data_IF_112411596734
#
_entry.id   IF_112411596734
#
_cell.length_a   1.000
_cell.length_b   1.000
_cell.length_c   1.000
_cell.angle_alpha   90.00
_cell.angle_beta   90.00
_cell.angle_gamma   90.00
#
_symmetry.space_group_name_H-M   'P 1'
#
loop_
_entity.id
_entity.type
_entity.pdbx_description
1 polymer ?
#
# COMPACT_ATOMS: atom_id res chain seq x y z
N UNK A 1 1.11 5.33 11.03
CA UNK A 1 -0.77 4.71 10.81
C UNK A 1 -0.69 3.74 10.28
N UNK A 2 0.10 3.23 8.74
CA UNK A 2 0.24 2.05 7.97
C UNK A 2 1.61 1.47 7.75
N UNK A 3 2.70 2.07 8.02
CA UNK A 3 3.80 1.98 8.04
C UNK A 3 4.02 1.15 9.75
N UNK A 4 3.88 1.78 10.79
CA UNK A 4 3.19 0.97 12.13
C UNK A 4 2.99 0.03 12.02
N UNK A 5 1.19 0.13 11.62
CA UNK A 5 0.99 -1.62 11.29
C UNK A 5 1.33 -2.42 10.53
N UNK A 6 2.29 -2.34 9.91
CA UNK A 6 3.03 -3.32 8.90
C UNK A 6 4.58 -3.60 9.93
N UNK A 7 4.64 -2.47 10.70
CA UNK A 7 5.92 -3.27 11.42
C UNK A 7 5.20 -4.06 13.07
N UNK A 8 4.28 -3.36 13.50
CA UNK A 8 3.28 -3.77 14.96
C UNK A 8 2.76 -5.19 14.11
N UNK A 9 2.32 -5.32 12.91
CA UNK A 9 1.43 -6.18 12.48
C UNK A 9 0.25 -6.55 13.39
N UNK A 10 -0.37 -5.02 13.51
CA UNK A 10 -1.49 -5.02 14.21
C UNK A 10 -1.99 -4.23 13.35
N UNK A 11 -3.44 -4.58 12.93
CA UNK A 11 -3.70 -4.19 11.00
C UNK A 11 -5.64 -3.82 11.78
N UNK A 12 -6.10 -3.18 11.51
CA UNK A 12 -7.38 -2.44 11.66
C UNK A 12 -8.26 -2.74 10.82
N UNK A 13 -9.80 -3.16 11.18
CA UNK A 13 -10.78 -3.60 10.46
C UNK A 13 -10.98 -3.19 8.89
N UNK A 14 -10.31 -1.70 9.20
CA UNK A 14 -10.93 -0.69 7.73
C UNK A 14 -10.64 -1.25 6.39
N UNK A 15 -10.99 -1.09 5.28
CA UNK A 15 -10.54 -1.43 3.88
C UNK A 15 -8.83 -1.88 3.79
N UNK A 16 -7.89 -0.58 4.19
CA UNK A 16 -6.67 -0.07 3.70
C UNK A 16 -5.86 -1.06 4.88
N UNK A 17 -6.48 -1.79 6.23
CA UNK A 17 -5.84 -2.71 7.20
C UNK A 17 -5.43 -4.27 6.26
N UNK A 18 -6.77 -4.65 5.81
CA UNK A 18 -6.46 -5.70 4.59
C UNK A 18 -5.26 -5.42 3.84
N UNK A 19 -5.20 -4.63 3.19
CA UNK A 19 -4.05 -4.36 2.23
C UNK A 19 -2.75 -4.18 3.12
N UNK A 20 -2.97 -3.29 4.05
CA UNK A 20 -1.32 -3.39 4.99
C UNK A 20 -1.02 -5.01 5.45
N UNK A 21 -1.94 -5.47 5.56
CA UNK A 21 -1.63 -6.89 5.88
C UNK A 21 -1.06 -8.20 5.15
N UNK A 22 -1.70 -8.14 3.63
CA UNK A 22 -1.21 -8.71 2.70
C UNK A 22 0.11 -8.03 2.29
N UNK A 23 0.81 -6.53 2.47
CA UNK A 23 1.69 -6.27 3.00
C UNK A 23 3.31 -6.53 3.83
N UNK A 24 2.45 -6.62 4.89
CA UNK A 24 2.90 -7.14 5.73
C UNK A 24 3.72 -9.25 5.54
N UNK A 25 2.74 -9.99 5.20
CA UNK A 25 2.87 -10.96 5.02
C UNK A 25 4.07 -10.71 3.58
N UNK A 26 4.19 -10.25 3.11
CA UNK A 26 5.36 -10.63 1.85
C UNK A 26 6.56 -9.58 2.44
N UNK A 27 6.56 -9.03 3.57
CA UNK A 27 7.83 -8.59 3.83
C UNK A 27 8.35 -9.68 5.02
N UNK A 28 7.41 -10.36 5.43
CA UNK A 28 7.75 -11.60 6.08
C UNK A 28 8.22 -12.86 5.02
N UNK A 29 7.97 -12.87 3.87
CA UNK A 29 8.73 -14.06 3.26
C UNK A 29 9.88 -13.30 2.35
N UNK A 30 9.80 -12.15 2.32
CA UNK A 30 11.04 -11.36 1.81
C UNK A 30 11.73 -10.23 2.55
N UNK A 31 12.84 -11.32 3.50
CA UNK A 31 13.80 -10.62 4.20
C UNK A 31 14.62 -9.34 3.71
N UNK A 32 14.91 -9.38 2.65
CA UNK A 32 14.95 -8.03 1.92
C UNK A 32 14.71 -6.57 1.45
N UNK A 33 13.50 -6.73 2.05
CA UNK A 33 12.48 -6.41 1.21
C UNK A 33 11.84 -4.67 2.96
N UNK A 34 12.36 -3.63 2.79
CA UNK A 34 12.21 -2.94 3.89
C UNK A 34 11.08 -1.98 3.65
N UNK A 35 10.23 -1.31 4.53
CA UNK A 35 9.52 -0.34 4.63
C UNK A 35 9.58 1.02 5.35
N UNK A 36 9.60 1.82 4.83
CA UNK A 36 10.07 3.45 5.45
C UNK A 36 9.24 4.37 5.01
N UNK A 37 9.16 5.19 6.15
CA UNK A 37 7.84 6.28 5.96
C UNK A 37 8.94 7.71 5.12
N UNK A 38 8.82 8.04 4.53
CA UNK A 38 9.41 8.81 3.18
C UNK A 38 8.67 10.17 3.16
N UNK A 39 8.61 11.40 3.22
CA UNK A 39 7.96 12.69 2.72
C UNK A 39 7.93 13.28 1.55
N UNK A 40 6.57 13.48 1.18
CA UNK A 40 6.15 13.92 0.08
C UNK A 40 7.24 14.17 -0.96
N UNK A 41 8.22 15.08 -0.06
CA UNK A 41 9.29 15.83 -1.56
C UNK A 41 10.29 14.69 -2.49
N UNK A 42 10.33 13.76 -1.22
CA UNK A 42 11.18 12.33 -1.50
C UNK A 42 10.30 10.93 -2.01
N UNK A 43 9.07 11.39 -2.05
CA UNK A 43 8.29 10.66 -2.99
C UNK A 43 7.15 11.55 -4.22
N UNK A 44 8.25 12.36 -4.97
CA UNK A 44 7.29 12.92 -5.43
C UNK A 44 7.11 12.55 -6.84
N UNK A 45 7.34 11.59 -7.19
CA UNK A 45 7.20 10.66 -8.47
C UNK A 45 6.15 9.71 -8.39
N UNK A 46 5.89 8.72 -7.26
CA UNK A 46 4.75 8.13 -6.76
C UNK A 46 3.77 9.06 -6.58
N UNK A 47 3.60 10.18 -5.59
CA UNK A 47 2.57 11.01 -5.79
C UNK A 47 2.06 11.42 -7.27
N UNK A 48 3.14 12.02 -7.90
CA UNK A 48 2.77 12.47 -9.43
C UNK A 48 1.66 11.68 -10.07
N UNK A 49 2.26 10.23 -9.95
CA UNK A 49 1.99 8.79 -10.57
C UNK A 49 0.41 8.57 -9.91
N UNK A 50 0.55 8.63 -8.71
CA UNK A 50 -0.92 8.24 -8.10
C UNK A 50 -1.81 9.64 -8.65
N UNK A 51 -1.77 10.81 -8.67
CA UNK A 51 -2.67 11.96 -9.21
C UNK A 51 -2.81 11.60 -10.43
N UNK A 52 -1.99 11.08 -11.72
CA UNK A 52 -2.15 10.49 -12.56
C UNK A 52 -3.38 9.63 -12.77
N UNK A 53 -3.12 8.52 -12.03
CA UNK A 53 -3.98 7.91 -11.91
C UNK A 53 -5.41 8.19 -11.43
N UNK A 54 -5.73 8.74 -11.10
CA UNK A 54 -6.82 9.80 -10.53
C UNK A 54 -7.47 10.49 -11.75
N UNK A 55 -6.58 11.09 -13.04
CA UNK A 55 -7.53 11.29 -14.04
C UNK A 55 -7.70 10.77 -15.00
N UNK A 56 -6.83 10.02 -15.49
CA UNK A 56 -6.64 8.88 -16.09
C UNK A 56 -6.63 7.15 -15.61
N UNK A 57 -7.85 7.34 -14.56
CA UNK A 57 -7.74 5.47 -14.96
C UNK A 57 -7.49 4.59 -15.96
N UNK A 58 -6.97 3.72 -15.57
CA UNK A 58 -6.55 2.53 -16.38
C UNK A 58 -8.32 2.26 -16.75
N UNK A 59 -8.75 2.38 -18.11
CA UNK A 59 -10.16 1.92 -18.53
C UNK A 59 -10.87 0.41 -17.90
N UNK A 60 -9.61 -0.37 -17.36
CA UNK A 60 -9.31 -1.90 -17.50
C UNK A 60 -8.81 -2.52 -15.95
N UNK A 61 -9.44 -1.73 -15.12
CA UNK A 61 -9.84 -2.03 -13.69
C UNK A 61 -10.00 -3.24 -13.28
N UNK A 62 -9.16 -4.49 -13.01
CA UNK A 62 -9.70 -6.12 -12.68
C UNK A 62 -10.48 -5.44 -11.46
N UNK A 63 -11.67 -5.97 -11.49
CA UNK A 63 -12.83 -5.82 -10.74
C UNK A 63 -12.80 -7.28 -9.72
N UNK A 64 -11.57 -8.06 -9.51
CA UNK A 64 -11.43 -8.24 -8.51
C UNK A 64 -10.79 -7.96 -7.46
N UNK A 65 -11.64 -7.70 -6.48
CA UNK A 65 -11.91 -6.92 -4.82
C UNK A 65 -11.83 -8.52 -4.36
N UNK A 66 -10.71 -8.59 -3.36
CA UNK A 66 -10.79 -10.12 -2.64
C UNK A 66 -11.45 -10.09 -1.63
N UNK A 67 -12.20 -11.11 -1.71
CA UNK A 67 -13.75 -11.17 -0.68
C UNK A 67 -13.20 -10.73 0.70
N UNK A 68 -14.51 -10.27 1.52
CA UNK A 68 -14.93 -9.80 2.49
C UNK A 68 -14.61 -11.13 3.74
#
# INVERSE_FOLDING_TARGET
MVVDALKTKVYPRAYWGKIAQKGGELLQKHPNVCVSWVGRVGNRVAHNLAKWALVEPNKEWLNIVPPQ
#
